data_IF_880569500148
#
_entry.id   IF_880569500148
#
_cell.length_a   1.000
_cell.length_b   1.000
_cell.length_c   1.000
_cell.angle_alpha   90.00
_cell.angle_beta   90.00
_cell.angle_gamma   90.00
#
_symmetry.space_group_name_H-M   'P 1'
#
loop_
_entity.id
_entity.type
_entity.pdbx_description
1 polymer ?
#
# COMPACT_ATOMS: atom_id res chain seq x y z
N UNK A 1 -16.49 22.89 44.10
CA UNK A 1 -15.50 23.40 43.67
C UNK A 1 -14.19 22.27 43.74
N UNK A 2 -14.06 21.65 42.09
CA UNK A 2 -13.68 20.33 41.87
C UNK A 2 -12.48 20.46 40.67
N UNK A 3 -11.34 20.67 41.39
CA UNK A 3 -10.36 21.18 39.90
C UNK A 3 -9.96 19.62 39.57
N UNK A 4 -10.70 19.08 38.72
CA UNK A 4 -10.35 17.99 37.88
C UNK A 4 -8.67 17.77 36.48
N UNK A 5 -7.97 16.73 37.54
CA UNK A 5 -6.25 16.88 36.84
C UNK A 5 -6.53 16.73 35.38
N UNK A 6 -5.97 18.47 34.89
CA UNK A 6 -5.22 18.36 33.55
C UNK A 6 -4.30 17.69 33.88
N UNK A 7 -3.68 16.44 33.49
CA UNK A 7 -2.69 16.33 33.10
C UNK A 7 -2.23 16.03 31.86
N UNK A 8 -1.41 16.77 31.23
CA UNK A 8 -0.84 16.74 29.49
C UNK A 8 -0.28 15.37 29.34
N UNK A 9 -1.42 14.62 28.04
CA UNK A 9 -0.93 13.87 27.68
C UNK A 9 0.63 13.15 28.01
N UNK A 10 1.16 12.04 28.54
CA UNK A 10 2.72 11.99 28.27
C UNK A 10 3.08 12.18 27.48
N UNK A 11 4.31 12.50 26.38
CA UNK A 11 4.46 12.55 25.08
C UNK A 11 4.71 11.06 24.99
N UNK A 12 4.19 10.34 23.45
CA UNK A 12 4.38 9.23 22.94
C UNK A 12 5.59 8.69 22.62
N UNK A 13 6.40 9.50 22.54
CA UNK A 13 8.21 9.15 22.76
C UNK A 13 8.85 8.94 23.71
N UNK A 14 9.91 7.96 23.11
CA UNK A 14 10.39 7.69 24.65
C UNK A 14 11.44 9.08 24.74
N UNK A 15 11.40 9.47 26.16
CA UNK A 15 12.91 10.45 26.44
C UNK A 15 13.94 10.49 25.37
N UNK A 16 14.11 11.83 24.94
CA UNK A 16 15.19 12.19 24.43
C UNK A 16 15.92 13.23 24.33
N UNK A 17 16.87 13.83 23.60
CA UNK A 17 17.76 14.56 23.39
C UNK A 17 18.02 15.22 22.36
N UNK A 18 17.59 14.04 21.33
CA UNK A 18 18.09 14.60 20.00
C UNK A 18 16.90 13.99 19.12
N UNK A 19 16.56 14.06 17.87
CA UNK A 19 15.56 13.63 17.69
C UNK A 19 15.73 13.33 16.92
N UNK A 20 17.06 13.44 15.82
CA UNK A 20 17.92 12.97 14.77
C UNK A 20 18.35 11.30 15.18
N UNK A 21 19.20 11.69 16.35
CA UNK A 21 19.42 10.52 17.21
C UNK A 21 18.77 8.91 17.17
N UNK A 22 17.50 10.13 17.74
CA UNK A 22 16.03 8.82 18.27
C UNK A 22 15.80 8.15 16.81
N UNK A 23 15.20 9.04 15.69
CA UNK A 23 14.98 8.44 14.64
C UNK A 23 16.46 7.63 14.37
N UNK A 24 17.03 7.70 14.26
CA UNK A 24 18.57 7.16 13.90
C UNK A 24 18.16 5.18 14.43
N UNK A 25 18.25 5.47 16.03
CA UNK A 25 17.77 4.50 17.14
C UNK A 25 16.57 3.75 16.45
N UNK A 26 15.41 4.36 16.11
CA UNK A 26 14.00 3.74 15.51
C UNK A 26 14.44 2.88 14.27
N UNK A 27 15.20 3.55 12.99
CA UNK A 27 15.85 2.83 12.33
C UNK A 27 16.72 1.54 12.26
N UNK A 28 17.33 1.58 13.40
CA UNK A 28 18.30 0.75 14.07
C UNK A 28 17.18 -0.46 14.44
N UNK A 29 16.82 -0.48 15.40
CA UNK A 29 15.91 -1.12 16.31
C UNK A 29 14.79 -1.61 15.16
N UNK A 30 14.32 -0.93 14.15
CA UNK A 30 12.92 -2.34 13.16
C UNK A 30 14.09 -2.75 12.16
N UNK A 31 15.40 -2.44 11.97
CA UNK A 31 16.36 -3.34 11.34
C UNK A 31 16.61 -4.33 11.78
N UNK A 32 17.19 -4.02 12.85
CA UNK A 32 17.70 -5.45 13.63
C UNK A 32 16.48 -6.59 13.95
N UNK A 33 15.17 -6.15 14.59
CA UNK A 33 14.15 -6.84 14.46
C UNK A 33 13.97 -7.59 12.90
N UNK A 34 13.90 -6.96 12.65
CA UNK A 34 13.67 -7.72 10.94
C UNK A 34 14.87 -8.88 10.63
N UNK A 35 16.06 -8.33 10.39
CA UNK A 35 17.20 -9.14 10.90
C UNK A 35 16.89 -10.30 11.51
N UNK A 36 16.63 -10.23 13.19
CA UNK A 36 16.44 -11.36 13.85
C UNK A 36 15.18 -12.09 13.61
N UNK A 37 13.73 -11.58 13.55
CA UNK A 37 12.78 -12.52 12.68
C UNK A 37 13.05 -13.52 12.13
N UNK A 38 13.97 -13.26 10.78
CA UNK A 38 14.55 -13.94 9.72
C UNK A 38 15.36 -14.93 9.98
N UNK A 39 16.48 -14.75 10.82
CA UNK A 39 17.33 -15.74 11.52
C UNK A 39 16.76 -16.50 12.69
N UNK A 40 15.81 -16.17 13.23
CA UNK A 40 14.43 -16.91 14.16
C UNK A 40 14.06 -18.06 13.10
N UNK A 41 13.16 -17.61 11.82
CA UNK A 41 12.57 -18.41 10.97
C UNK A 41 13.76 -19.70 10.47
N UNK A 42 14.59 -18.98 10.03
CA UNK A 42 15.51 -19.86 9.16
C UNK A 42 16.37 -20.78 10.47
N UNK A 43 16.35 -20.61 11.91
CA UNK A 43 16.85 -21.48 12.67
C UNK A 43 15.52 -22.36 13.38
N UNK A 44 14.42 -21.82 12.90
CA UNK A 44 13.11 -23.10 12.91
C UNK A 44 13.29 -24.10 12.39
N UNK A 45 14.23 -25.24 12.33
CA UNK A 45 14.12 -26.53 11.87
C UNK A 45 12.50 -26.82 11.00
N UNK A 46 12.92 -26.61 10.02
CA UNK A 46 11.06 -27.17 9.17
C UNK A 46 11.31 -28.45 10.12
N UNK A 47 9.99 -28.61 10.43
CA UNK A 47 10.09 -30.02 10.84
C UNK A 47 9.72 -31.01 9.75
N UNK A 48 10.11 -31.78 9.17
CA UNK A 48 9.83 -32.67 8.41
C UNK A 48 8.86 -33.33 8.53
N UNK A 49 7.58 -32.44 8.79
CA UNK A 49 6.32 -33.08 8.75
C UNK A 49 6.26 -34.26 7.35
N UNK A 50 6.06 -35.40 7.82
CA UNK A 50 6.61 -36.57 6.61
C UNK A 50 5.59 -35.47 5.59
N UNK A 51 5.97 -35.76 4.58
CA UNK A 51 5.14 -35.51 3.09
C UNK A 51 4.02 -35.61 2.77
N UNK A 52 3.01 -34.77 4.05
CA UNK A 52 1.83 -34.49 3.60
C UNK A 52 2.28 -33.51 2.05
N UNK A 53 1.95 -34.21 1.07
CA UNK A 53 1.59 -33.71 -0.33
C UNK A 53 0.16 -33.32 0.20
N UNK A 54 0.23 -31.76 0.51
CA UNK A 54 -1.27 -31.26 0.87
C UNK A 54 -1.57 -31.10 -0.33
N UNK A 55 -2.62 -31.89 -0.35
CA UNK A 55 -3.65 -31.35 -1.97
C UNK A 55 -3.34 -30.19 -2.23
N UNK A 56 -2.58 -29.30 -1.83
CA UNK A 56 -2.98 -27.40 -1.92
C UNK A 56 -2.89 -27.71 -3.32
N UNK A 57 -4.40 -27.30 -4.28
CA UNK A 57 -4.30 -26.91 -5.60
C UNK A 57 -3.79 -25.92 -5.93
N UNK A 58 -2.57 -26.61 -6.77
CA UNK A 58 -1.57 -25.02 -7.33
C UNK A 58 -2.22 -24.73 -7.81
N UNK A 59 -2.35 -22.99 -7.77
CA UNK A 59 -3.24 -22.51 -8.42
C UNK A 59 -2.28 -21.94 -9.93
N UNK A 60 -2.39 -22.71 -11.06
CA UNK A 60 -1.85 -22.01 -12.40
C UNK A 60 -2.10 -21.24 -13.11
N UNK A 61 -3.46 -21.15 -13.29
CA UNK A 61 -4.17 -20.27 -14.37
C UNK A 61 -5.04 -19.30 -13.77
N UNK A 62 -5.34 -17.96 -14.23
CA UNK A 62 -6.17 -17.18 -14.05
C UNK A 62 -7.50 -17.33 -14.50
N UNK A 63 -8.61 -16.85 -14.20
CA UNK A 63 -10.06 -17.37 -14.84
C UNK A 63 -9.53 -15.92 -16.09
N UNK A 64 -10.46 -16.18 -17.02
CA UNK A 64 -10.21 -15.52 -18.09
C UNK A 64 -11.73 -14.24 -17.54
N UNK A 65 -11.48 -13.19 -17.80
CA UNK A 65 -12.23 -11.97 -17.81
C UNK A 65 -13.38 -11.67 -19.43
N UNK A 66 -14.30 -11.76 -19.19
CA UNK A 66 -14.99 -11.51 -20.42
C UNK A 66 -15.09 -10.03 -20.47
N UNK A 67 -15.03 -9.09 -21.29
CA UNK A 67 -15.55 -7.53 -21.87
C UNK A 67 -16.55 -7.36 -20.75
N UNK A 68 -17.55 -7.60 -20.39
CA UNK A 68 -18.77 -7.41 -19.62
C UNK A 68 -17.91 -7.71 -18.09
N UNK A 69 -17.36 -8.58 -17.69
CA UNK A 69 -16.60 -8.62 -16.23
C UNK A 69 -16.00 -7.33 -16.16
N UNK A 70 -14.60 -6.71 -16.96
CA UNK A 70 -13.97 -5.70 -17.70
C UNK A 70 -15.28 -4.42 -17.39
N UNK A 71 -16.11 -4.29 -17.94
CA UNK A 71 -16.99 -3.17 -17.96
C UNK A 71 -17.72 -3.13 -16.53
N UNK A 72 -17.94 -3.66 -15.85
CA UNK A 72 -18.50 -4.17 -14.79
C UNK A 72 -17.81 -3.60 -13.66
N UNK A 73 -16.39 -3.81 -13.57
CA UNK A 73 -15.45 -3.63 -12.71
C UNK A 73 -14.88 -2.03 -12.93
N UNK A 74 -14.99 -1.46 -14.39
CA UNK A 74 -14.53 -0.16 -14.42
C UNK A 74 -16.07 0.76 -13.78
N UNK A 75 -17.02 0.35 -14.64
CA UNK A 75 -17.82 1.17 -14.05
C UNK A 75 -18.50 0.93 -12.57
N UNK A 76 -18.17 0.28 -11.68
CA UNK A 76 -18.08 0.11 -9.93
C UNK A 76 -17.30 0.61 -9.50
N UNK A 77 -16.33 1.21 -9.86
CA UNK A 77 -14.62 1.44 -9.64
C UNK A 77 -15.12 3.05 -9.11
N UNK A 78 -14.30 3.50 -8.43
CA UNK A 78 -14.45 5.11 -7.65
C UNK A 78 -13.49 6.18 -8.84
N UNK A 79 -14.34 7.00 -9.10
CA UNK A 79 -13.97 8.06 -9.97
C UNK A 79 -13.17 8.43 -9.97
N UNK A 80 -11.88 7.95 -9.38
CA UNK A 80 -9.96 8.89 -8.72
C UNK A 80 -9.56 8.51 -10.06
N UNK A 81 -8.86 9.80 -10.16
CA UNK A 81 -7.41 9.82 -10.82
C UNK A 81 -6.22 10.09 -10.29
N UNK A 82 -5.12 9.64 -10.55
CA UNK A 82 -3.85 10.03 -10.43
C UNK A 82 -3.38 11.35 -11.49
N UNK A 83 -2.55 11.84 -11.17
CA UNK A 83 -1.79 13.05 -12.66
C UNK A 83 -1.06 12.04 -13.10
N UNK A 84 -0.70 10.85 -13.26
CA UNK A 84 0.31 9.94 -13.73
C UNK A 84 -0.43 8.95 -14.56
N UNK A 85 -1.98 9.17 -14.11
CA UNK A 85 -3.05 8.64 -15.09
C UNK A 85 -2.86 8.99 -17.04
N UNK A 86 -2.98 8.06 -18.10
CA UNK A 86 -2.47 9.07 -18.90
C UNK A 86 -4.31 9.22 -19.46
N UNK A 87 -5.83 9.30 -18.72
CA UNK A 87 -6.84 9.53 -18.81
C UNK A 87 -7.73 9.31 -17.69
N UNK A 88 -8.27 10.99 -17.44
CA UNK A 88 -9.27 10.72 -16.49
C UNK A 88 -10.29 10.12 -16.41
N UNK A 89 -10.36 8.94 -15.14
CA UNK A 89 -11.68 7.89 -15.17
C UNK A 89 -12.99 8.19 -15.05
N UNK A 90 -13.58 10.06 -14.86
CA UNK A 90 -14.87 10.17 -15.80
C UNK A 90 -14.87 9.71 -17.38
N UNK A 91 -13.84 10.15 -18.05
CA UNK A 91 -13.90 10.17 -19.18
C UNK A 91 -13.39 8.80 -19.97
N UNK A 92 -13.27 7.98 -19.28
CA UNK A 92 -12.91 6.50 -19.49
C UNK A 92 -14.00 5.79 -19.03
N UNK A 93 -14.76 5.93 -18.03
CA UNK A 93 -16.27 5.36 -17.95
C UNK A 93 -17.24 6.00 -18.90
N UNK A 94 -17.26 7.11 -19.65
CA UNK A 94 -18.02 7.74 -20.43
C UNK A 94 -18.10 7.08 -22.03
N UNK A 95 -16.83 7.05 -21.72
CA UNK A 95 -16.44 6.13 -23.37
C UNK A 95 -16.12 4.59 -23.15
N UNK A 96 -16.32 3.99 -22.30
CA UNK A 96 -16.25 2.55 -21.87
C UNK A 96 -15.62 1.44 -23.03
N UNK A 97 -17.01 1.73 -23.64
CA UNK A 97 -17.53 0.71 -25.15
C UNK A 97 -15.98 0.73 -25.95
N UNK A 98 -15.05 2.07 -26.14
CA UNK A 98 -14.21 2.33 -26.82
C UNK A 98 -12.85 1.38 -26.46
N UNK A 99 -13.15 1.27 -25.22
CA UNK A 99 -11.68 0.48 -24.73
C UNK A 99 -11.61 -0.91 -24.10
N UNK A 100 -13.32 -1.35 -23.74
CA UNK A 100 -13.11 -2.76 -23.66
C UNK A 100 -12.47 -3.88 -23.86
N UNK A 101 -11.89 -3.72 -25.19
CA UNK A 101 -11.19 -4.90 -25.75
C UNK A 101 -9.86 -4.31 -25.30
N UNK A 102 -9.31 -3.29 -25.44
CA UNK A 102 -7.90 -3.16 -25.24
C UNK A 102 -7.73 -3.04 -23.18
N UNK A 103 -8.42 -2.80 -22.65
CA UNK A 103 -8.47 -3.15 -20.98
C UNK A 103 -8.82 -4.13 -20.94
N UNK A 104 -9.79 -5.28 -21.49
CA UNK A 104 -9.80 -6.77 -21.46
C UNK A 104 -8.49 -7.58 -21.86
N UNK A 105 -7.91 -7.15 -22.79
CA UNK A 105 -6.05 -7.67 -23.24
C UNK A 105 -5.51 -7.34 -22.47
N UNK A 106 -5.42 -6.01 -22.09
CA UNK A 106 -4.43 -5.77 -20.43
C UNK A 106 -4.58 -6.61 -19.54
N UNK A 107 -5.97 -6.44 -19.09
CA UNK A 107 -5.68 -7.36 -17.59
C UNK A 107 -5.57 -8.87 -17.66
N UNK A 108 -6.47 -9.20 -18.99
CA UNK A 108 -5.71 -10.92 -19.24
C UNK A 108 -4.29 -11.03 -19.55
N UNK A 109 -3.58 -10.37 -20.07
CA UNK A 109 -2.05 -11.00 -20.28
C UNK A 109 -1.35 -10.03 -19.02
N UNK A 110 -1.58 -9.41 -18.05
CA UNK A 110 -1.12 -9.47 -17.13
C UNK A 110 -1.18 -9.99 -15.65
N UNK A 111 -2.20 -10.42 -16.03
CA UNK A 111 -2.54 -11.84 -14.80
C UNK A 111 -1.92 -13.09 -15.17
N UNK A 112 -2.04 -13.85 -16.67
CA UNK A 112 -1.52 -14.61 -17.03
C UNK A 112 0.12 -14.34 -16.84
N UNK A 113 0.87 -13.04 -17.53
CA UNK A 113 2.25 -13.63 -17.19
C UNK A 113 2.73 -12.91 -15.88
N UNK A 114 1.56 -12.31 -15.05
CA UNK A 114 2.23 -11.81 -13.53
C UNK A 114 2.49 -10.32 -13.69
N UNK A 115 3.06 -9.73 -15.11
CA UNK A 115 3.49 -8.62 -15.43
C UNK A 115 2.84 -7.42 -15.64
N UNK A 116 3.44 -6.17 -14.92
CA UNK A 116 2.74 -5.18 -15.16
C UNK A 116 4.01 -3.94 -15.47
N UNK A 117 3.67 -2.86 -16.40
CA UNK A 117 4.27 -1.83 -16.97
C UNK A 117 5.04 -1.37 -15.83
N UNK A 118 6.44 -0.73 -15.60
CA UNK A 118 6.59 -0.12 -14.37
C UNK A 118 5.89 1.29 -14.30
N UNK A 119 5.64 2.26 -14.73
CA UNK A 119 4.79 3.01 -14.61
C UNK A 119 3.72 3.38 -13.95
N UNK A 120 3.31 1.90 -14.10
CA UNK A 120 2.14 1.90 -12.91
C UNK A 120 2.22 1.34 -11.54
N UNK A 121 3.41 0.71 -11.14
CA UNK A 121 4.01 0.64 -9.95
C UNK A 121 4.32 2.17 -9.27
N UNK A 122 4.50 2.99 -9.88
CA UNK A 122 4.75 4.72 -9.59
C UNK A 122 3.65 5.38 -8.67
N UNK A 123 3.33 6.09 -7.60
CA UNK A 123 2.57 6.54 -6.79
C UNK A 123 3.16 8.07 -6.88
N UNK A 124 1.96 8.73 -6.86
CA UNK A 124 2.07 10.43 -6.41
C UNK A 124 1.70 10.33 -5.02
N UNK A 125 2.49 10.50 -3.83
CA UNK A 125 2.21 10.85 -2.99
C UNK A 125 2.07 12.51 -2.54
N UNK A 126 0.83 12.65 -2.13
CA UNK A 126 0.18 14.02 -1.59
C UNK A 126 -0.04 14.20 -0.36
N UNK A 127 0.97 15.13 0.62
CA UNK A 127 0.27 14.92 2.06
C UNK A 127 -0.94 15.89 2.42
N UNK A 128 -1.70 15.48 3.19
CA UNK A 128 -2.93 15.99 2.86
C UNK A 128 -3.19 16.65 4.57
N UNK A 129 -3.49 17.63 4.90
CA UNK A 129 -3.50 18.36 6.41
C UNK A 129 -4.86 17.72 6.74
N UNK A 130 -5.08 17.66 7.67
CA UNK A 130 -6.28 16.83 8.68
C UNK A 130 -7.20 18.05 9.06
N UNK A 131 -6.55 19.12 9.03
CA UNK A 131 -7.47 20.67 9.50
C UNK A 131 -7.37 21.61 8.69
N UNK A 132 -8.66 22.37 8.47
CA UNK A 132 -8.86 23.20 7.69
C UNK A 132 -7.84 24.40 8.55
N UNK A 133 -6.52 25.33 8.09
CA UNK A 133 -6.00 26.06 8.74
C UNK A 133 -4.80 25.98 9.00
N UNK A 134 -3.80 24.47 9.18
CA UNK A 134 -2.63 24.56 9.34
C UNK A 134 -1.67 24.72 8.12
N UNK A 135 -0.94 25.79 8.51
CA UNK A 135 0.50 26.37 7.59
C UNK A 135 1.31 25.34 7.05
N UNK A 136 0.96 24.93 5.88
CA UNK A 136 2.17 23.86 5.30
C UNK A 136 3.85 24.41 6.00
N UNK A 137 3.89 25.39 6.10
CA UNK A 137 5.39 26.28 6.12
C UNK A 137 5.47 26.30 8.33
N UNK A 138 4.26 26.03 8.90
CA UNK A 138 4.34 25.82 10.21
C UNK A 138 5.48 24.47 10.80
N UNK A 139 5.13 23.64 9.94
CA UNK A 139 5.53 22.09 9.76
C UNK A 139 7.49 22.08 9.54
N UNK A 140 7.64 23.23 8.90
CA UNK A 140 9.36 23.47 9.00
C UNK A 140 10.07 23.42 9.89
N UNK A 141 9.68 24.52 10.92
CA UNK A 141 9.72 25.18 11.69
C UNK A 141 9.88 24.50 13.70
N UNK A 142 9.96 23.24 13.26
CA UNK A 142 9.92 22.77 14.86
C UNK A 142 11.27 21.77 15.08
N UNK A 143 12.53 23.08 15.06
CA UNK A 143 13.88 22.53 15.56
C UNK A 143 13.81 22.41 16.46
#
# INVERSE_FOLDING_TARGET
MHKILDRKPASPLPPYKDAEILACNFGEFFTDKINKIRQELDTQTVINLPDFARDVPVWSTFKTLSEDDIRRLVIKAKSTHCKLDPLPTWLLKENIDVFLSALTKIVIMSLQNGQFPMDWKQAMVKPLLKKPGLNLFELSSSE
#
